data_IF_451564742200
#
_entry.id   IF_451564742200
#
_cell.length_a   1.000
_cell.length_b   1.000
_cell.length_c   1.000
_cell.angle_alpha   90.00
_cell.angle_beta   90.00
_cell.angle_gamma   90.00
#
_symmetry.space_group_name_H-M   'P 1'
#
loop_
_entity.id
_entity.type
_entity.pdbx_description
1 polymer ?
#
# COMPACT_ATOMS: atom_id res chain seq x y z
N UNK A 1 -16.00 1.22 23.40
CA UNK A 1 -14.64 1.47 24.34
C UNK A 1 -15.04 0.18 25.25
N UNK A 2 -14.50 0.75 26.42
CA UNK A 2 -14.82 0.01 27.90
C UNK A 2 -14.64 -1.69 27.98
N UNK A 3 -14.85 -2.35 28.71
CA UNK A 3 -14.81 -3.78 29.14
C UNK A 3 -15.84 -4.30 27.96
N UNK A 4 -17.10 -3.76 27.74
CA UNK A 4 -18.25 -4.49 27.11
C UNK A 4 -17.70 -3.99 25.60
N UNK A 5 -17.10 -3.33 25.28
CA UNK A 5 -16.80 -2.83 23.99
C UNK A 5 -17.42 -1.89 23.57
N UNK A 6 -18.28 -1.14 24.32
CA UNK A 6 -19.79 -1.00 23.94
C UNK A 6 -20.28 0.89 24.13
N UNK A 7 -18.89 1.47 25.17
CA UNK A 7 -18.91 2.53 25.50
C UNK A 7 -18.43 3.54 24.40
N UNK A 8 -18.97 4.70 24.24
CA UNK A 8 -18.91 6.17 23.85
C UNK A 8 -17.54 6.74 23.38
N UNK A 9 -17.43 6.82 22.17
CA UNK A 9 -16.18 8.15 22.05
C UNK A 9 -16.62 9.35 23.07
N UNK A 10 -15.32 9.59 24.02
CA UNK A 10 -15.59 10.92 24.54
C UNK A 10 -15.16 12.14 23.52
N UNK A 11 -16.19 12.66 23.04
CA UNK A 11 -15.81 14.08 22.04
C UNK A 11 -15.70 15.57 23.12
N UNK A 12 -15.98 15.33 24.49
CA UNK A 12 -15.56 16.35 25.03
C UNK A 12 -14.38 16.39 25.60
N UNK A 13 -13.75 15.40 25.81
CA UNK A 13 -12.36 14.98 25.84
C UNK A 13 -11.36 15.02 25.32
N UNK A 14 -11.90 15.23 23.84
CA UNK A 14 -10.95 15.53 22.90
C UNK A 14 -11.13 17.04 22.62
N UNK A 15 -11.90 17.76 22.49
CA UNK A 15 -12.24 19.00 22.46
C UNK A 15 -11.14 20.05 23.42
N UNK A 16 -11.55 19.61 24.62
CA UNK A 16 -10.74 20.46 26.06
C UNK A 16 -9.07 19.46 25.83
N UNK A 17 -8.41 18.83 24.67
CA UNK A 17 -7.12 18.05 24.66
C UNK A 17 -6.34 19.00 23.75
N UNK A 18 -7.61 19.56 22.38
CA UNK A 18 -6.96 20.46 21.71
C UNK A 18 -7.03 21.88 21.81
N UNK A 19 -7.87 22.36 22.35
CA UNK A 19 -7.95 23.75 23.31
C UNK A 19 -6.67 24.27 23.80
N UNK A 20 -6.31 22.80 24.78
CA UNK A 20 -4.79 23.35 25.86
C UNK A 20 -3.96 22.93 24.79
N UNK A 21 -3.60 22.33 23.44
CA UNK A 21 -2.85 22.11 22.98
C UNK A 21 -2.75 23.79 22.12
N UNK A 22 -3.89 23.96 21.51
CA UNK A 22 -3.41 25.20 20.65
C UNK A 22 -3.44 26.57 21.84
N UNK A 23 -4.02 26.52 22.99
CA UNK A 23 -3.42 27.65 23.94
C UNK A 23 -2.12 27.41 23.88
N UNK A 24 -1.03 26.33 23.90
CA UNK A 24 0.23 25.81 24.28
C UNK A 24 0.82 26.26 22.78
N UNK A 25 0.30 26.30 21.55
CA UNK A 25 0.93 26.82 20.39
C UNK A 25 1.22 27.92 20.48
N UNK A 26 0.01 28.72 20.70
CA UNK A 26 -0.02 30.53 20.85
C UNK A 26 1.21 30.48 21.79
N UNK A 27 0.80 30.29 22.81
CA UNK A 27 2.05 31.06 23.78
C UNK A 27 3.51 30.35 24.02
N UNK A 28 3.72 29.60 23.16
CA UNK A 28 4.89 29.04 22.40
C UNK A 28 5.81 29.21 21.12
N UNK A 29 4.79 29.58 20.30
CA UNK A 29 5.22 30.12 18.73
C UNK A 29 4.61 31.07 17.80
N UNK A 30 3.14 31.75 18.88
CA UNK A 30 2.68 32.70 18.57
C UNK A 30 1.66 32.43 17.60
N UNK A 31 1.74 31.45 17.25
CA UNK A 31 0.48 30.57 16.02
C UNK A 31 -0.87 30.82 16.56
N UNK A 32 -2.08 31.53 16.43
CA UNK A 32 -3.19 31.51 17.29
C UNK A 32 -4.15 30.73 16.03
N UNK A 33 -3.70 29.62 15.35
CA UNK A 33 -4.33 27.92 15.29
C UNK A 33 -5.38 27.66 16.24
N UNK A 34 -6.60 28.09 15.43
CA UNK A 34 -8.15 27.44 16.22
C UNK A 34 -7.54 25.42 16.95
N UNK A 35 -8.39 25.31 18.07
CA UNK A 35 -8.39 23.39 18.27
C UNK A 35 -8.55 22.86 17.03
N UNK A 36 -9.52 23.13 15.88
CA UNK A 36 -9.70 22.35 14.71
C UNK A 36 -8.80 22.94 13.88
N UNK A 37 -8.57 23.59 13.39
CA UNK A 37 -6.97 23.91 12.66
C UNK A 37 -5.84 23.14 13.24
N UNK A 38 -5.14 23.28 14.37
CA UNK A 38 -4.24 22.03 15.08
C UNK A 38 -4.66 20.44 14.79
N UNK A 39 -6.12 20.04 14.76
CA UNK A 39 -6.37 18.72 14.51
C UNK A 39 -5.96 18.60 12.82
N UNK A 40 -6.84 19.12 11.77
CA UNK A 40 -6.51 19.02 10.44
C UNK A 40 -5.39 19.18 10.14
N UNK A 41 -4.27 19.86 10.89
CA UNK A 41 -2.69 19.87 10.72
C UNK A 41 -2.60 18.32 11.02
N UNK A 42 -2.56 17.86 12.38
CA UNK A 42 -2.08 16.89 12.67
C UNK A 42 -2.53 15.73 11.31
N UNK A 43 -3.92 15.80 11.11
CA UNK A 43 -4.33 14.88 10.11
C UNK A 43 -3.75 15.17 8.75
N UNK A 44 -3.03 16.15 8.22
CA UNK A 44 -1.73 16.90 7.11
C UNK A 44 -0.66 16.09 7.33
N UNK A 45 -0.18 16.32 8.67
CA UNK A 45 1.36 15.12 8.59
C UNK A 45 0.99 13.84 8.75
N UNK A 46 0.20 13.43 9.79
CA UNK A 46 -0.21 11.80 9.18
C UNK A 46 -0.54 11.76 7.82
N UNK A 47 -1.03 12.28 7.12
CA UNK A 47 -1.54 11.42 5.55
C UNK A 47 -0.16 12.04 4.38
N UNK A 48 0.58 13.07 5.02
CA UNK A 48 1.76 12.93 4.49
C UNK A 48 3.29 11.95 4.92
N UNK A 49 3.22 11.45 5.98
CA UNK A 49 4.11 10.40 6.69
C UNK A 49 3.14 9.24 5.90
N UNK A 50 2.09 9.11 5.77
CA UNK A 50 1.80 7.51 4.99
C UNK A 50 1.88 7.53 3.59
N UNK A 51 1.74 8.65 2.98
CA UNK A 51 2.15 8.84 1.11
C UNK A 51 3.48 8.90 0.97
N UNK A 52 4.50 9.49 1.89
CA UNK A 52 6.36 9.62 1.57
C UNK A 52 6.11 7.83 2.25
N UNK A 53 6.21 7.29 2.49
CA UNK A 53 6.47 5.72 3.27
C UNK A 53 5.93 5.18 1.99
N UNK A 54 4.67 5.26 1.35
CA UNK A 54 4.14 4.46 0.09
C UNK A 54 4.98 5.46 -1.04
N UNK A 55 5.46 6.48 -1.26
CA UNK A 55 6.45 6.54 -1.93
C UNK A 55 7.70 6.33 -1.99
N UNK A 56 8.46 6.24 -0.77
CA UNK A 56 9.44 5.50 -0.95
C UNK A 56 9.90 4.09 -0.91
N UNK A 57 8.79 3.39 -0.66
CA UNK A 57 8.70 1.63 -1.21
C UNK A 57 8.80 1.74 -2.29
N UNK A 58 7.61 2.57 -3.53
CA UNK A 58 7.87 2.61 -4.39
C UNK A 58 8.19 2.38 -5.51
N UNK A 59 9.24 3.86 -5.55
CA UNK A 59 10.39 5.01 -5.94
C UNK A 59 11.46 3.43 -6.00
N UNK A 60 11.98 3.21 -4.66
CA UNK A 60 12.50 2.55 -4.15
C UNK A 60 12.84 0.89 -5.49
N UNK A 61 11.81 0.84 -5.70
CA UNK A 61 11.37 -0.15 -6.89
C UNK A 61 11.32 0.10 -8.18
N UNK A 62 11.68 1.34 -8.40
CA UNK A 62 11.19 2.13 -9.82
C UNK A 62 9.76 2.58 -10.55
N UNK A 63 8.75 2.46 -9.87
CA UNK A 63 7.50 2.89 -9.86
C UNK A 63 7.12 4.02 -9.78
N UNK A 64 6.38 4.30 -11.09
CA UNK A 64 5.36 5.18 -11.00
C UNK A 64 3.95 5.08 -10.82
N UNK A 65 3.81 5.85 -9.46
CA UNK A 65 2.70 5.31 -8.56
C UNK A 65 1.18 6.21 -9.02
N UNK A 66 1.26 6.80 -9.96
CA UNK A 66 0.23 8.11 -10.45
C UNK A 66 -0.72 7.47 -11.07
N UNK A 67 -0.78 6.53 -11.72
CA UNK A 67 -1.14 5.59 -12.84
C UNK A 67 -1.94 4.41 -12.30
N UNK A 68 -1.76 4.27 -10.62
CA UNK A 68 -1.96 2.99 -10.02
C UNK A 68 -3.43 3.32 -9.13
N UNK A 69 -4.32 2.55 -8.99
CA UNK A 69 -5.53 2.52 -7.87
C UNK A 69 -4.93 2.01 -6.81
N UNK A 70 -5.39 3.00 -5.50
CA UNK A 70 -4.45 2.83 -4.13
C UNK A 70 -5.86 2.03 -3.39
N UNK A 71 -5.40 0.97 -2.97
CA UNK A 71 -5.96 -0.45 -2.52
C UNK A 71 -5.76 0.24 -0.85
N UNK A 72 -6.73 -0.09 -0.01
CA UNK A 72 -6.73 1.02 1.19
C UNK A 72 -8.00 -0.23 1.91
N UNK A 73 -7.22 -0.60 3.50
CA UNK A 73 -7.82 -1.71 4.28
C UNK A 73 -7.38 -1.20 5.46
N UNK A 74 -7.78 -2.04 6.39
CA UNK A 74 -7.38 -1.98 7.94
C UNK A 74 -8.78 -1.13 8.60
N UNK A 75 -9.35 -1.08 9.67
CA UNK A 75 -10.83 -0.05 10.34
C UNK A 75 -10.32 1.10 9.59
N UNK A 76 -9.06 2.13 10.01
CA UNK A 76 -8.88 3.08 9.89
C UNK A 76 -8.50 3.77 8.20
N UNK A 77 -8.28 2.92 7.83
CA UNK A 77 -7.43 2.79 6.14
C UNK A 77 -8.26 3.86 5.64
N UNK A 78 -9.21 3.43 5.40
CA UNK A 78 -10.74 4.41 4.94
C UNK A 78 -10.92 5.97 5.20
N UNK A 79 -10.19 6.46 6.67
CA UNK A 79 -10.61 7.36 7.10
C UNK A 79 -9.46 8.51 6.04
N UNK A 80 -8.51 8.14 5.92
CA UNK A 80 -7.39 8.98 5.31
C UNK A 80 -7.46 8.68 3.76
N UNK A 81 -8.25 7.30 3.28
CA UNK A 81 -7.59 6.85 1.67
C UNK A 81 -8.02 8.17 0.62
N UNK A 82 -9.05 9.30 0.88
CA UNK A 82 -8.91 10.02 -0.25
C UNK A 82 -7.64 10.90 0.10
N UNK A 83 -7.19 11.63 0.62
CA UNK A 83 -6.13 12.86 0.86
C UNK A 83 -4.84 11.77 0.71
N UNK A 84 -4.60 10.75 1.20
CA UNK A 84 -3.61 9.73 0.50
C UNK A 84 -3.71 9.75 -1.23
N UNK A 85 -4.54 9.74 -1.39
CA UNK A 85 -4.56 8.97 -3.15
C UNK A 85 -4.41 10.90 -3.30
N UNK A 86 -4.87 11.71 -3.27
CA UNK A 86 -4.41 12.85 -3.67
C UNK A 86 -3.17 13.40 -3.53
N UNK A 87 -2.10 13.28 -2.33
CA UNK A 87 -0.97 13.55 -2.14
C UNK A 87 0.16 12.36 -2.92
N UNK A 88 -0.27 10.93 -3.57
CA UNK A 88 0.25 10.32 -4.35
C UNK A 88 -0.65 10.96 -5.67
N UNK A 89 -0.80 11.54 -6.16
CA UNK A 89 -1.61 11.82 -7.26
C UNK A 89 -1.88 10.63 -8.11
N UNK A 90 -2.93 9.80 -6.88
CA UNK A 90 -3.58 8.67 -8.13
C UNK A 90 -5.33 9.45 -7.95
N UNK A 91 -5.81 8.95 -8.62
CA UNK A 91 -7.15 9.87 -9.14
C UNK A 91 -8.31 8.39 -8.80
N UNK A 92 -7.41 7.28 -8.10
CA UNK A 92 -8.45 6.05 -7.86
C UNK A 92 -8.36 5.78 -6.63
N UNK A 93 -9.39 4.80 -5.70
CA UNK A 93 -8.89 4.12 -5.10
C UNK A 93 -10.29 3.10 -4.40
N UNK A 94 -9.66 2.04 -4.34
CA UNK A 94 -10.30 0.35 -4.06
C UNK A 94 -10.72 0.23 -2.92
N UNK A 95 -11.55 -0.16 -2.06
CA UNK A 95 -11.93 -0.39 -0.85
C UNK A 95 -12.83 -2.06 -1.02
N UNK A 96 -11.87 -2.85 -0.67
CA UNK A 96 -12.77 -4.40 -0.51
C UNK A 96 -13.88 -4.27 0.32
N UNK A 97 -14.93 -5.17 0.69
CA UNK A 97 -15.90 -5.01 1.31
C UNK A 97 -15.59 -5.41 2.61
N UNK A 98 -14.56 -6.77 2.77
CA UNK A 98 -13.81 -6.84 4.05
C UNK A 98 -12.55 -6.26 4.42
N UNK A 99 -12.41 -5.38 4.20
CA UNK A 99 -11.10 -3.62 3.95
C UNK A 99 -11.03 -4.19 5.91
N UNK A 100 -11.93 -3.82 7.00
CA UNK A 100 -11.58 -3.53 8.33
C UNK A 100 -11.04 -4.79 8.94
N UNK A 101 -11.23 -6.12 8.19
CA UNK A 101 -10.47 -7.51 8.60
C UNK A 101 -10.04 -7.82 7.26
N UNK A 102 -9.27 -7.46 6.65
CA UNK A 102 -8.53 -7.95 5.40
C UNK A 102 -7.60 -8.95 5.64
N UNK A 103 -6.73 -8.32 6.80
CA UNK A 103 -5.58 -9.21 6.73
C UNK A 103 -5.84 -11.01 7.22
N UNK A 104 -7.07 -10.94 8.27
CA UNK A 104 -8.03 -12.07 8.67
C UNK A 104 -8.55 -12.90 7.66
N UNK A 105 -9.25 -12.21 7.04
CA UNK A 105 -9.43 -12.76 5.10
C UNK A 105 -8.73 -13.30 4.77
N UNK A 106 -7.16 -12.33 4.32
CA UNK A 106 -6.34 -12.97 3.16
C UNK A 106 -5.76 -14.45 3.86
N UNK A 107 -5.47 -14.41 5.55
CA UNK A 107 -4.96 -15.61 6.14
C UNK A 107 -6.15 -16.42 5.53
N UNK A 108 -7.11 -16.48 5.50
CA UNK A 108 -7.86 -17.49 5.28
C UNK A 108 -8.41 -18.38 4.04
N UNK A 109 -7.73 -17.37 2.89
CA UNK A 109 -7.48 -17.55 2.02
C UNK A 109 -6.06 -18.08 1.03
N UNK A 110 -4.89 -17.89 2.05
CA UNK A 110 -3.68 -18.32 1.99
C UNK A 110 -3.79 -19.38 1.64
N UNK A 111 -2.75 -19.28 0.27
CA UNK A 111 -2.37 -21.33 -0.34
C UNK A 111 -1.33 -21.54 1.17
N UNK A 112 -0.96 -23.03 1.36
CA UNK A 112 0.04 -23.08 2.12
C UNK A 112 1.35 -23.37 0.90
N UNK A 113 2.77 -22.22 1.68
CA UNK A 113 3.67 -22.27 0.76
C UNK A 113 4.49 -22.91 1.83
N UNK A 114 5.69 -23.60 0.93
CA UNK A 114 6.99 -23.93 1.52
C UNK A 114 8.48 -23.52 0.66
N UNK A 115 9.06 -22.30 1.21
CA UNK A 115 10.30 -21.84 0.29
C UNK A 115 11.44 -22.54 0.96
N UNK A 116 11.94 -22.79 0.16
CA UNK A 116 13.75 -23.24 0.51
C UNK A 116 14.88 -22.37 -0.77
N UNK A 117 16.07 -22.06 0.20
CA UNK A 117 16.75 -21.56 -0.72
C UNK A 117 18.12 -22.00 -0.38
N UNK A 118 19.12 -22.18 -1.41
CA UNK A 118 20.35 -22.37 -0.57
C UNK A 118 21.20 -21.59 -1.56
N UNK A 119 22.53 -21.62 -0.58
CA UNK A 119 23.23 -20.09 -1.32
C UNK A 119 24.20 -20.63 -2.41
N UNK A 120 24.76 -20.16 -3.44
CA UNK A 120 25.91 -20.83 -4.60
C UNK A 120 27.36 -19.98 -4.50
N UNK A 121 26.90 -18.96 -4.89
CA UNK A 121 27.83 -17.63 -5.33
C UNK A 121 28.88 -18.65 -6.50
N UNK A 122 28.06 -18.57 -7.65
CA UNK A 122 28.69 -19.32 -9.29
C UNK A 122 28.68 -18.16 -10.12
N UNK A 123 29.47 -18.38 -11.06
CA UNK A 123 29.23 -17.45 -11.98
C UNK A 123 28.29 -18.32 -12.87
N UNK A 124 27.39 -17.29 -13.90
CA UNK A 124 26.79 -17.52 -14.83
C UNK A 124 26.88 -18.31 -15.44
N UNK A 125 26.68 -19.49 -15.99
CA UNK A 125 27.79 -20.25 -17.15
C UNK A 125 26.95 -21.65 -17.34
N UNK A 126 27.38 -22.21 -18.22
CA UNK A 126 26.95 -23.64 -18.58
C UNK A 126 26.67 -24.75 -17.63
N UNK A 127 28.15 -24.67 -16.93
CA UNK A 127 28.63 -26.02 -16.31
C UNK A 127 28.15 -25.55 -14.59
N UNK A 128 27.69 -23.91 -14.08
CA UNK A 128 27.20 -23.46 -13.08
C UNK A 128 25.41 -24.03 -13.31
N UNK A 129 24.75 -23.97 -14.44
CA UNK A 129 23.59 -24.14 -14.82
C UNK A 129 22.95 -25.76 -14.60
N UNK A 130 23.97 -26.43 -14.64
CA UNK A 130 23.57 -27.70 -14.52
C UNK A 130 23.75 -28.19 -12.75
N UNK A 131 24.88 -27.77 -12.24
CA UNK A 131 24.51 -27.70 -10.79
C UNK A 131 23.62 -26.58 -9.66
N UNK A 132 22.91 -25.44 -10.55
CA UNK A 132 21.95 -25.25 -10.10
C UNK A 132 20.48 -26.02 -10.20
N UNK A 133 20.53 -26.43 -11.49
CA UNK A 133 19.18 -27.72 -12.41
C UNK A 133 18.84 -29.00 -10.85
N UNK A 134 20.71 -29.40 -10.22
CA UNK A 134 19.89 -30.59 -9.45
C UNK A 134 19.71 -29.76 -8.09
N UNK A 135 20.52 -28.21 -7.69
CA UNK A 135 20.34 -28.06 -6.64
C UNK A 135 18.66 -27.51 -6.38
N UNK A 136 17.57 -27.30 -7.34
CA UNK A 136 16.55 -26.90 -7.52
C UNK A 136 15.81 -28.26 -7.16
N UNK A 137 16.27 -29.19 -7.73
CA UNK A 137 15.53 -30.28 -7.99
C UNK A 137 15.80 -31.01 -6.71
N UNK A 138 16.56 -31.30 -5.75
CA UNK A 138 16.76 -30.99 -4.21
C UNK A 138 15.62 -30.04 -3.27
N UNK A 139 15.50 -29.07 -3.59
CA UNK A 139 14.57 -28.14 -2.95
C UNK A 139 13.88 -28.00 -3.28
N UNK A 140 13.23 -28.40 -4.64
CA UNK A 140 11.78 -29.18 -4.58
C UNK A 140 11.24 -30.00 -3.93
N UNK A 141 12.22 -30.99 -3.54
CA UNK A 141 11.89 -32.70 -3.11
C UNK A 141 11.42 -32.12 -1.58
N UNK A 142 12.43 -31.54 -0.78
CA UNK A 142 12.27 -30.85 0.43
C UNK A 142 11.13 -30.17 0.67
N UNK A 143 10.79 -28.81 -0.55
CA UNK A 143 9.53 -28.42 -0.33
C UNK A 143 8.18 -28.67 -0.31
N UNK A 144 8.21 -30.06 -1.16
CA UNK A 144 7.16 -30.80 -1.77
C UNK A 144 6.82 -32.14 0.25
N UNK A 145 8.17 -32.25 0.19
CA UNK A 145 7.44 -33.19 1.04
C UNK A 145 7.01 -32.54 2.41
N UNK A 146 7.92 -31.24 2.48
CA UNK A 146 6.98 -30.26 3.92
C UNK A 146 5.53 -30.24 3.92
N UNK A 147 5.48 -30.19 2.53
CA UNK A 147 3.64 -29.83 2.14
C UNK A 147 2.98 -30.53 2.48
N UNK A 148 3.30 -32.10 1.96
CA UNK A 148 3.20 -33.18 2.17
C UNK A 148 2.36 -33.84 4.11
N UNK A 149 3.84 -33.25 4.57
CA UNK A 149 4.03 -33.22 5.83
C UNK A 149 2.59 -32.32 6.54
N UNK A 150 2.03 -31.41 5.74
CA UNK A 150 1.36 -30.77 6.84
C UNK A 150 -0.21 -31.23 6.03
N UNK A 151 -0.30 -32.32 5.03
CA UNK A 151 -1.90 -32.53 4.59
C UNK A 151 -2.15 -32.55 3.20
N UNK A 152 -1.15 -31.64 2.65
CA UNK A 152 -1.64 -31.59 1.10
C UNK A 152 -1.12 -31.98 -0.03
N UNK A 153 -2.52 -32.76 -0.75
CA UNK A 153 -1.90 -33.89 -2.16
C UNK A 153 -0.88 -33.31 -2.76
N UNK A 154 -0.45 -34.45 -3.44
CA UNK A 154 0.76 -34.06 -4.11
C UNK A 154 -0.14 -33.56 -6.02
N UNK A 155 -0.91 -33.81 -5.73
CA UNK A 155 -1.45 -33.16 -7.13
C UNK A 155 -2.36 -31.13 -6.86
N UNK A 156 -2.14 -31.20 -5.83
CA UNK A 156 -2.77 -29.94 -5.66
C UNK A 156 -1.47 -29.11 -5.38
N UNK A 157 0.06 -29.26 -5.59
CA UNK A 157 1.02 -28.70 -5.12
C UNK A 157 1.33 -28.45 -6.79
N UNK A 158 2.12 -26.71 -6.86
CA UNK A 158 2.60 -26.18 -7.93
C UNK A 158 4.34 -25.80 -7.52
N UNK A 159 5.04 -25.73 -8.22
CA UNK A 159 6.19 -25.47 -8.02
C UNK A 159 6.66 -24.39 -9.04
N UNK A 160 7.20 -23.17 -8.05
CA UNK A 160 7.91 -22.50 -8.67
C UNK A 160 9.82 -22.01 -8.39
N UNK A 161 10.49 -22.28 -9.43
CA UNK A 161 11.98 -22.27 -9.00
C UNK A 161 12.24 -20.89 -9.76
N UNK A 162 13.43 -20.32 -8.74
CA UNK A 162 13.68 -18.62 -9.21
C UNK A 162 15.32 -19.22 -8.91
N UNK A 163 15.84 -18.04 -9.82
CA UNK A 163 17.58 -18.11 -8.67
C UNK A 163 17.53 -16.35 -8.57
N UNK A 164 18.56 -16.27 -8.16
CA UNK A 164 19.05 -15.05 -7.01
C UNK A 164 20.20 -14.10 -8.18
N UNK A 165 20.25 -13.51 -8.80
CA UNK A 165 21.49 -13.26 -9.93
C UNK A 165 21.93 -11.75 -9.81
N UNK A 166 23.16 -11.56 -9.36
CA UNK A 166 23.96 -10.26 -8.88
C UNK A 166 24.70 -9.70 -10.33
N UNK A 167 25.38 -8.76 -10.59
CA UNK A 167 26.53 -8.52 -11.04
C UNK A 167 27.63 -8.40 -10.36
N UNK A 168 28.76 -8.78 -11.18
CA UNK A 168 30.12 -9.29 -10.17
C UNK A 168 30.57 -8.06 -9.65
N UNK A 169 31.28 -8.19 -8.74
CA UNK A 169 31.70 -7.16 -7.73
C UNK A 169 30.31 -6.39 -7.05
N UNK A 170 29.14 -6.66 -7.07
CA UNK A 170 28.18 -6.18 -6.54
C UNK A 170 27.40 -6.82 -5.73
N UNK A 171 26.13 -6.25 -4.17
CA UNK A 171 26.29 -6.88 -3.45
C UNK A 171 24.82 -7.35 -3.00
N UNK A 172 24.02 -7.02 -4.31
CA UNK A 172 22.16 -7.04 -4.60
C UNK A 172 22.30 -8.01 -5.72
N UNK A 173 21.19 -8.76 -4.88
CA UNK A 173 20.67 -9.89 -6.22
C UNK A 173 19.14 -9.49 -6.59
N UNK A 174 19.29 -9.89 -7.78
CA UNK A 174 17.47 -9.65 -8.24
C UNK A 174 17.15 -11.34 -8.41
N UNK A 175 15.97 -11.32 -7.45
CA UNK A 175 15.13 -12.87 -8.07
C UNK A 175 14.42 -12.92 -9.59
N UNK A 176 14.57 -14.01 -10.11
CA UNK A 176 14.25 -14.18 -11.45
C UNK A 176 13.59 -15.65 -11.57
N UNK A 177 12.90 -15.77 -12.26
CA UNK A 177 12.28 -17.21 -13.19
C UNK A 177 13.29 -18.11 -13.36
N UNK A 178 13.69 -19.08 -12.98
CA UNK A 178 14.54 -20.27 -13.71
C UNK A 178 14.25 -20.30 -14.91
N UNK A 179 15.35 -20.32 -16.02
CA UNK A 179 15.27 -20.55 -17.58
C UNK A 179 16.56 -21.50 -18.21
N UNK A 180 16.40 -20.97 -19.06
CA UNK A 180 17.70 -20.80 -20.07
C UNK A 180 18.65 -19.69 -19.58
N UNK A 181 20.16 -19.50 -19.91
CA UNK A 181 20.72 -18.50 -19.29
C UNK A 181 20.56 -17.29 -19.75
N UNK A 182 20.15 -17.25 -21.31
CA UNK A 182 19.72 -16.05 -21.89
C UNK A 182 18.32 -15.47 -21.36
N UNK A 183 17.44 -16.12 -21.25
CA UNK A 183 15.80 -15.65 -20.11
C UNK A 183 16.54 -15.28 -19.10
N UNK A 184 17.01 -15.64 -18.25
CA UNK A 184 17.39 -15.52 -17.05
C UNK A 184 18.60 -13.83 -17.18
N UNK A 185 19.01 -14.01 -17.61
CA UNK A 185 19.21 -13.16 -18.19
C UNK A 185 18.93 -11.74 -18.63
N UNK A 186 18.22 -11.93 -19.75
CA UNK A 186 17.38 -10.81 -20.01
C UNK A 186 16.44 -10.05 -19.10
N UNK A 187 15.77 -11.65 -18.47
CA UNK A 187 14.89 -10.69 -17.11
C UNK A 187 15.50 -9.99 -16.12
N UNK A 188 16.70 -10.31 -15.69
CA UNK A 188 17.17 -10.03 -14.68
C UNK A 188 17.77 -8.49 -14.77
N UNK A 189 18.68 -8.36 -16.42
CA UNK A 189 18.90 -6.86 -16.75
C UNK A 189 17.30 -5.86 -16.85
N UNK A 190 16.43 -6.47 -17.52
CA UNK A 190 15.16 -5.84 -17.29
C UNK A 190 14.66 -5.13 -15.86
N UNK A 191 14.61 -6.13 -14.44
CA UNK A 191 14.41 -5.81 -13.54
C UNK A 191 15.34 -5.00 -13.03
N UNK A 192 16.53 -5.08 -13.42
CA UNK A 192 17.98 -4.07 -13.13
C UNK A 192 17.29 -2.88 -13.74
N UNK A 193 17.44 -2.85 -14.60
CA UNK A 193 17.17 -1.25 -15.78
C UNK A 193 16.19 -0.75 -14.95
N UNK A 194 14.76 -1.21 -14.86
CA UNK A 194 13.54 -0.65 -13.78
C UNK A 194 14.13 -0.08 -12.88
N UNK A 195 15.01 -1.19 -11.73
CA UNK A 195 14.88 -0.62 -10.67
C UNK A 195 16.03 0.33 -10.11
N UNK A 196 17.03 0.52 -11.57
CA UNK A 196 18.61 1.39 -11.31
C UNK A 196 18.91 1.56 -12.44
N UNK A 197 18.08 2.38 -13.34
CA UNK A 197 17.76 2.95 -14.58
C UNK A 197 19.05 2.67 -15.98
N UNK A 198 20.16 1.77 -15.39
CA UNK A 198 20.96 1.49 -16.55
C UNK A 198 21.27 -0.04 -16.30
N UNK A 199 22.51 -0.78 -16.97
CA UNK A 199 22.79 -2.24 -17.07
C UNK A 199 24.08 -1.69 -17.33
N UNK A 200 24.63 -3.55 -16.93
CA UNK A 200 26.14 -3.44 -16.86
C UNK A 200 26.85 -4.47 -17.78
N UNK A 201 26.97 -3.72 -18.91
CA UNK A 201 26.94 -5.05 -20.08
C UNK A 201 28.44 -5.72 -19.91
N UNK A 202 29.57 -4.89 -19.46
CA UNK A 202 30.89 -5.48 -19.29
C UNK A 202 31.36 -6.48 -18.22
N UNK A 203 30.05 -6.57 -17.16
CA UNK A 203 30.41 -7.24 -16.13
C UNK A 203 29.87 -8.94 -16.22
N UNK A 204 30.41 -10.02 -15.36
CA UNK A 204 29.97 -11.03 -15.10
C UNK A 204 28.59 -11.15 -14.84
N UNK A 205 27.75 -12.05 -14.38
CA UNK A 205 26.82 -12.23 -13.79
C UNK A 205 26.94 -13.54 -13.06
N UNK A 206 26.68 -13.42 -11.46
CA UNK A 206 26.76 -14.55 -10.50
C UNK A 206 25.35 -14.95 -10.11
N UNK A 207 25.40 -16.12 -10.16
CA UNK A 207 24.50 -17.00 -9.30
C UNK A 207 24.41 -16.92 -7.55
N UNK A 208 23.80 -16.16 -6.57
CA UNK A 208 23.95 -16.04 -5.80
C UNK A 208 23.74 -17.32 -4.76
N UNK A 209 22.04 -17.76 -4.89
CA UNK A 209 21.67 -18.38 -4.79
C UNK A 209 19.92 -18.84 -5.65
N UNK A 210 19.93 -20.63 -5.19
CA UNK A 210 18.65 -21.01 -5.47
C UNK A 210 17.43 -21.37 -4.94
N UNK A 211 16.79 -20.48 -5.77
CA UNK A 211 15.13 -20.90 -4.69
C UNK A 211 14.11 -21.34 -5.16
N UNK A 212 13.27 -22.29 -4.35
CA UNK A 212 12.83 -22.49 -4.84
C UNK A 212 11.10 -22.47 -3.57
N UNK A 213 9.74 -22.03 -4.30
CA UNK A 213 8.34 -21.88 -4.05
C UNK A 213 7.16 -23.31 -4.25
N UNK A 214 7.30 -23.96 -3.24
CA UNK A 214 5.88 -25.13 -3.59
C UNK A 214 4.75 -24.46 -3.14
N UNK A 215 3.86 -24.44 -3.62
CA UNK A 215 2.36 -23.84 -3.27
C UNK A 215 1.10 -24.76 -3.62
N UNK A 216 1.02 -25.41 -2.28
CA UNK A 216 -0.27 -26.18 -2.21
C UNK A 216 -1.73 -25.01 -2.30
N UNK A 217 -2.54 -25.82 -3.22
CA UNK A 217 -3.27 -24.66 -3.40
C UNK A 217 -4.30 -25.04 -2.48
N UNK A 218 -5.06 -24.06 -1.66
CA UNK A 218 -6.27 -24.55 -1.19
C UNK A 218 -7.86 -24.12 -2.25
N UNK A 219 -8.72 -24.92 -1.53
CA UNK A 219 -9.94 -24.53 -2.29
C UNK A 219 -10.13 -23.18 -2.13
N UNK A 220 -10.51 -22.88 -3.07
CA UNK A 220 -11.26 -20.85 -3.23
C UNK A 220 -12.80 -20.69 -2.34
N UNK A 221 -12.55 -19.70 -1.80
CA UNK A 221 -13.97 -19.59 -0.86
C UNK A 221 -14.37 -18.46 -1.93
N UNK A 222 -15.97 -19.10 -1.93
CA UNK A 222 -16.47 -18.43 -2.57
C UNK A 222 -17.31 -17.59 -2.20
N UNK A 223 -17.48 -16.23 -2.69
CA UNK A 223 -17.68 -14.85 -2.09
C UNK A 223 -19.67 -15.18 -2.32
N UNK A 224 -20.50 -14.78 -0.98
CA UNK A 224 -21.97 -14.69 -1.53
C UNK A 224 -21.66 -13.33 -2.54
N UNK A 225 -22.95 -13.93 -3.72
CA UNK A 225 -23.29 -12.71 -4.47
C UNK A 225 -23.68 -11.74 -4.21
N UNK A 226 -22.97 -10.34 -4.44
CA UNK A 226 -23.83 -9.03 -4.08
C UNK A 226 -25.36 -8.95 -5.24
N UNK A 227 -25.87 -8.69 -3.79
CA UNK A 227 -27.28 -8.33 -4.26
C UNK A 227 -27.09 -7.44 -5.67
N UNK A 228 -27.12 -7.99 -6.87
CA UNK A 228 -27.28 -7.49 -8.09
C UNK A 228 -28.40 -6.38 -8.67
N UNK A 229 -29.51 -5.77 -7.96
CA UNK A 229 -30.28 -4.65 -8.21
C UNK A 229 -29.57 -3.42 -7.95
N UNK A 230 -29.54 -3.43 -9.79
CA UNK A 230 -28.87 -1.92 -9.48
C UNK A 230 -29.63 -0.61 -9.71
N UNK A 231 -29.54 -0.04 -8.58
CA UNK A 231 -29.98 1.58 -8.55
C UNK A 231 -29.29 2.27 -8.91
N UNK A 232 -30.02 3.18 -10.00
CA UNK A 232 -29.03 3.88 -10.53
C UNK A 232 -29.63 5.66 -9.80
N UNK A 233 -29.00 6.06 -9.25
CA UNK A 233 -28.92 7.87 -8.66
C UNK A 233 -28.09 7.68 -7.43
N UNK A 234 -28.11 8.83 -7.11
CA UNK A 234 -27.29 9.31 -5.85
C UNK A 234 -28.18 8.53 -4.86
N UNK A 235 -27.21 8.12 -3.51
CA UNK A 235 -27.71 7.56 -3.05
C UNK A 235 -28.57 8.74 -1.73
N UNK A 236 -28.83 8.32 -0.79
CA UNK A 236 -29.38 9.39 0.22
C UNK A 236 -29.14 8.89 1.49
N UNK A 237 -28.07 9.82 2.09
CA UNK A 237 -27.53 9.87 3.53
C UNK A 237 -28.89 9.35 4.24
N UNK A 238 -28.48 8.22 5.71
CA UNK A 238 -28.89 8.38 6.91
C UNK A 238 -29.54 9.68 7.81
N UNK A 239 -28.41 9.91 8.30
CA UNK A 239 -28.30 11.41 8.65
C UNK A 239 -27.19 11.99 8.06
N UNK A 240 -27.27 13.53 9.37
CA UNK A 240 -26.17 14.68 8.58
C UNK A 240 -25.26 14.84 10.14
N UNK A 241 -24.30 15.23 9.74
CA UNK A 241 -22.80 15.17 10.98
C UNK A 241 -22.22 16.52 10.59
N UNK A 242 -21.66 17.77 11.71
CA UNK A 242 -20.80 18.57 11.32
C UNK A 242 -19.59 17.89 11.03
N UNK A 243 -18.58 18.25 10.34
CA UNK A 243 -17.12 17.61 10.11
C UNK A 243 -16.08 18.80 9.60
N UNK A 244 -14.91 19.57 10.10
CA UNK A 244 -13.65 19.84 9.57
C UNK A 244 -13.23 19.30 8.31
N UNK A 245 -13.40 19.56 7.23
CA UNK A 245 -12.39 19.32 6.08
C UNK A 245 -12.16 20.09 4.80
N UNK A 246 -10.51 19.97 4.50
CA UNK A 246 -10.42 21.17 3.24
C UNK A 246 -10.39 22.48 3.79
N UNK A 247 -10.13 22.41 5.20
CA UNK A 247 -10.41 23.53 5.57
C UNK A 247 -11.94 24.44 6.13
N UNK A 248 -12.86 23.70 6.30
CA UNK A 248 -13.88 24.40 6.35
C UNK A 248 -15.20 23.42 6.98
N UNK A 249 -15.70 23.72 8.14
CA UNK A 249 -16.99 23.35 8.85
C UNK A 249 -17.68 22.98 7.46
N UNK A 250 -18.16 21.75 7.11
CA UNK A 250 -19.61 20.99 6.50
C UNK A 250 -20.05 20.64 6.83
N UNK A 251 -21.43 20.28 6.55
CA UNK A 251 -22.71 19.16 6.28
C UNK A 251 -21.95 17.63 5.86
N UNK A 252 -22.24 17.00 6.32
CA UNK A 252 -21.82 15.65 5.72
C UNK A 252 -22.76 14.64 6.20
N UNK A 253 -22.86 13.97 4.84
CA UNK A 253 -24.47 12.81 4.95
C UNK A 253 -22.99 11.99 5.71
N UNK A 254 -23.75 10.71 6.18
CA UNK A 254 -23.71 9.89 7.01
C UNK A 254 -24.21 8.17 6.14
N UNK A 255 -23.78 7.25 5.24
CA UNK A 255 -24.36 6.48 4.48
C UNK A 255 -23.82 5.04 5.47
N UNK A 256 -24.63 4.40 5.44
CA UNK A 256 -24.91 2.99 5.78
C UNK A 256 -24.22 1.27 4.69
N UNK A 257 -23.00 1.38 4.58
CA UNK A 257 -22.72 0.53 3.75
C UNK A 257 -23.70 -0.60 3.02
N UNK A 258 -24.25 -0.90 3.89
CA UNK A 258 -25.28 -2.03 3.63
C UNK A 258 -26.16 -1.83 3.05
N UNK A 259 -26.77 -0.23 3.01
CA UNK A 259 -28.16 0.21 2.22
C UNK A 259 -27.49 0.65 0.77
N UNK A 260 -25.87 0.56 0.31
CA UNK A 260 -25.38 0.89 -0.57
C UNK A 260 -25.75 -0.50 -1.53
N UNK A 261 -26.12 -0.10 -3.16
CA UNK A 261 -25.57 -0.97 -4.25
C UNK A 261 -25.43 -0.79 -5.22
N UNK A 262 -25.05 -1.55 -5.75
CA UNK A 262 -24.27 -1.29 -7.35
C UNK A 262 -25.14 -0.32 -8.11
N UNK A 263 -24.49 0.51 -8.72
CA UNK A 263 -24.96 1.92 -9.63
C UNK A 263 -25.08 2.94 -8.75
N UNK A 264 -25.01 2.78 -7.16
CA UNK A 264 -24.96 4.33 -6.29
C UNK A 264 -24.22 5.26 -6.35
N UNK A 265 -24.33 6.40 -6.41
CA UNK A 265 -23.29 7.07 -6.43
C UNK A 265 -23.49 7.52 -5.14
N UNK A 266 -22.15 8.28 -4.26
CA UNK A 266 -22.07 8.77 -2.76
C UNK A 266 -21.05 9.91 -3.13
N UNK A 267 -21.83 11.47 -3.52
CA UNK A 267 -20.58 11.77 -3.59
C UNK A 267 -20.08 12.88 -2.32
N UNK A 268 -19.07 12.95 -2.73
CA UNK A 268 -17.89 13.47 -1.06
C UNK A 268 -18.62 15.38 -0.96
N UNK A 269 -18.71 15.81 0.53
CA UNK A 269 -18.13 15.22 1.43
C UNK A 269 -19.12 13.86 1.69
N UNK A 270 -18.90 13.31 2.17
CA UNK A 270 -19.46 11.77 3.04
C UNK A 270 -18.57 11.14 3.84
N UNK A 271 -19.52 10.40 4.93
CA UNK A 271 -19.00 9.32 5.68
C UNK A 271 -19.48 7.67 5.71
N UNK A 272 -19.10 6.89 4.86
CA UNK A 272 -19.93 5.86 5.03
C UNK A 272 -18.94 4.79 6.16
N UNK A 273 -20.42 3.97 7.18
CA UNK A 273 -20.18 3.58 8.34
C UNK A 273 -20.17 2.35 7.97
N UNK A 274 -19.24 1.48 8.33
CA UNK A 274 -19.12 -0.46 7.76
C UNK A 274 -18.78 -0.94 9.43
N UNK A 275 -19.52 -2.08 9.60
CA UNK A 275 -19.33 -2.79 10.72
C UNK A 275 -17.68 -2.54 11.08
N UNK A 276 -17.23 -2.53 10.72
CA UNK A 276 -15.57 -2.79 11.04
C UNK A 276 -14.30 -1.80 11.04
N UNK A 277 -15.46 -0.99 9.70
CA UNK A 277 -14.74 0.51 9.48
C UNK A 277 -15.02 1.88 9.02
N UNK A 278 -15.10 2.77 8.93
CA UNK A 278 -15.12 3.79 8.35
C UNK A 278 -14.75 4.36 7.34
N UNK A 279 -15.28 4.77 6.19
CA UNK A 279 -14.48 5.42 5.32
C UNK A 279 -15.15 6.90 4.94
N UNK A 280 -14.00 7.63 4.67
CA UNK A 280 -14.02 9.18 4.41
C UNK A 280 -14.15 9.85 3.25
N UNK A 281 -14.84 10.13 2.66
CA UNK A 281 -15.18 10.42 1.15
C UNK A 281 -15.12 11.93 0.99
N UNK A 282 -13.82 12.74 0.52
CA UNK A 282 -13.50 13.87 0.68
C UNK A 282 -14.05 14.86 -0.59
N UNK A 283 -14.13 15.96 -0.04
CA UNK A 283 -14.81 16.86 -1.09
C UNK A 283 -14.17 16.58 -2.26
N UNK A 284 -15.01 16.60 -3.43
CA UNK A 284 -14.76 16.29 -5.02
C UNK A 284 -13.99 14.81 -4.83
N UNK A 285 -14.43 13.91 -4.06
CA UNK A 285 -13.95 12.35 -3.99
C UNK A 285 -15.83 12.24 -4.78
N UNK A 286 -15.91 10.77 -5.36
CA UNK A 286 -17.03 10.34 -5.47
C UNK A 286 -16.94 8.89 -5.41
N UNK A 287 -17.70 8.26 -4.28
CA UNK A 287 -18.01 6.63 -3.94
C UNK A 287 -18.59 6.22 -4.64
N UNK A 288 -18.46 4.74 -4.80
CA UNK A 288 -19.62 3.92 -5.83
C UNK A 288 -19.45 2.16 -5.22
N UNK A 289 -20.46 1.54 -5.81
CA UNK A 289 -20.31 -0.18 -5.51
C UNK A 289 -20.43 -0.42 -6.68
N UNK A 290 -19.44 -1.72 -6.83
CA UNK A 290 -19.27 -2.14 -8.02
C UNK A 290 -19.90 -3.49 -8.21
N UNK A 291 -20.32 -4.58 -8.90
CA UNK A 291 -21.18 -5.49 -8.65
C UNK A 291 -20.58 -6.89 -7.74
N UNK A 292 -18.83 -6.53 -7.41
CA UNK A 292 -18.39 -7.71 -6.49
C UNK A 292 -18.60 -6.88 -5.23
N UNK A 293 -19.22 -5.34 -5.12
CA UNK A 293 -19.43 -4.89 -3.29
C UNK A 293 -18.48 -4.34 -3.48
N UNK A 294 -17.22 -3.73 -4.15
CA UNK A 294 -16.03 -3.14 -3.76
C UNK A 294 -16.27 -1.59 -4.06
N UNK A 295 -16.12 -1.06 -2.71
CA UNK A 295 -16.32 0.32 -2.61
C UNK A 295 -15.29 1.10 -3.61
N UNK A 296 -15.54 1.51 -4.54
CA UNK A 296 -14.59 2.34 -5.82
C UNK A 296 -14.59 3.87 -5.58
N UNK A 297 -13.53 4.10 -5.08
CA UNK A 297 -13.82 5.97 -5.18
C UNK A 297 -13.06 6.91 -6.57
N UNK A 298 -13.61 7.77 -6.80
CA UNK A 298 -12.58 8.83 -7.95
C UNK A 298 -12.53 9.60 -7.95
N UNK A 299 -11.44 10.43 -8.20
CA UNK A 299 -11.33 11.92 -7.81
C UNK A 299 -12.31 12.55 -8.95
N UNK A 300 -12.97 12.92 -9.12
CA UNK A 300 -14.47 13.89 -10.04
C UNK A 300 -14.04 15.47 -10.39
N UNK A 301 -13.61 15.67 -9.07
CA UNK A 301 -13.11 17.32 -9.29
C UNK A 301 -11.66 17.44 -9.58
N UNK A 302 -11.04 18.42 -10.54
CA UNK A 302 -9.50 18.14 -10.28
C UNK A 302 -8.93 18.60 -9.02
N UNK A 303 -7.74 18.06 -8.71
CA UNK A 303 -7.10 18.57 -7.51
C UNK A 303 -6.33 20.34 -8.12
N UNK A 304 -6.34 21.42 -6.93
CA UNK A 304 -5.83 22.42 -7.34
C UNK A 304 -4.51 22.56 -6.32
N UNK A 305 -3.54 21.98 -7.69
CA UNK A 305 -2.25 21.88 -7.03
C UNK A 305 -2.06 23.66 -6.98
N UNK A 306 -2.04 23.96 -5.58
CA UNK A 306 -1.50 25.09 -5.01
C UNK A 306 0.04 25.00 -5.13
N UNK A 307 0.84 25.89 -5.86
CA UNK A 307 1.93 25.76 -6.28
C UNK A 307 2.76 26.88 -4.97
N UNK A 308 3.06 26.01 -3.81
CA UNK A 308 3.66 26.75 -2.42
C UNK A 308 4.51 27.82 -2.91
N UNK A 309 4.64 28.91 -2.96
CA UNK A 309 5.76 29.62 -2.95
C UNK A 309 5.29 31.19 -2.10
N UNK A 310 5.32 31.30 -0.57
CA UNK A 310 5.51 31.87 0.15
C UNK A 310 6.92 31.74 1.03
N UNK A 311 7.25 33.26 1.68
CA UNK A 311 8.68 32.69 2.77
C UNK A 311 8.22 33.28 3.63
N UNK A 312 6.84 32.46 4.47
CA UNK A 312 6.71 32.72 5.69
C UNK A 312 6.74 31.51 6.26
N UNK A 313 7.24 31.90 7.53
CA UNK A 313 7.43 30.27 8.32
C UNK A 313 6.19 29.57 8.98
N UNK A 314 5.20 28.69 8.00
CA UNK A 314 4.48 28.14 8.79
C UNK A 314 4.91 26.74 9.82
N UNK A 315 4.55 26.68 10.97
CA UNK A 315 5.30 25.36 10.71
C UNK A 315 4.61 24.26 10.80
N UNK A 316 3.43 23.91 10.17
CA UNK A 316 2.72 22.71 9.81
C UNK A 316 3.61 22.61 8.16
N UNK A 317 3.85 23.36 7.50
CA UNK A 317 4.70 23.78 6.33
C UNK A 317 5.81 23.05 5.76
N UNK A 318 6.54 23.84 7.68
CA UNK A 318 7.64 23.73 8.16
C UNK A 318 8.15 21.93 8.14
N UNK A 319 7.24 21.42 8.64
CA UNK A 319 7.00 19.89 9.10
C UNK A 319 7.26 19.49 8.09
N UNK A 320 6.24 19.55 7.07
CA UNK A 320 6.19 19.19 6.19
C UNK A 320 7.24 19.09 4.99
N UNK A 321 8.12 20.57 5.10
CA UNK A 321 9.34 20.40 4.35
C UNK A 321 10.25 20.02 4.41
N UNK A 322 10.29 19.47 5.99
CA UNK A 322 11.49 18.78 6.78
C UNK A 322 10.71 17.08 6.61
N UNK A 323 9.72 16.79 6.22
CA UNK A 323 9.92 15.44 6.26
C UNK A 323 10.05 15.18 4.55
N UNK A 324 9.52 16.30 4.02
CA UNK A 324 10.33 15.90 2.27
C UNK A 324 11.43 16.47 2.12
N UNK A 325 12.57 17.05 2.50
CA UNK A 325 13.77 16.92 2.35
C UNK A 325 14.51 15.82 2.72
N UNK A 326 13.92 15.03 4.23
CA UNK A 326 14.59 14.16 4.84
C UNK A 326 14.43 12.79 3.94
N UNK A 327 12.98 12.91 3.54
CA UNK A 327 12.54 11.82 2.46
C UNK A 327 13.57 11.75 1.20
N UNK A 328 13.69 13.13 0.52
CA UNK A 328 14.62 13.00 -0.63
C UNK A 328 15.95 12.92 0.50
N UNK A 329 16.71 12.98 0.97
CA UNK A 329 18.56 12.79 1.45
C UNK A 329 18.03 11.18 1.57
N UNK A 330 17.10 10.63 1.92
CA UNK A 330 17.34 8.92 2.05
C UNK A 330 17.02 8.47 0.62
N UNK A 331 16.27 8.90 -0.08
CA UNK A 331 16.21 8.35 -1.55
C UNK A 331 17.22 8.93 -2.07
N UNK A 332 18.08 9.71 -2.24
CA UNK A 332 19.38 9.39 -2.69
C UNK A 332 20.15 9.03 -2.24
N UNK A 333 20.46 8.73 -0.55
CA UNK A 333 21.30 7.74 0.00
C UNK A 333 21.01 6.29 -0.57
N UNK A 334 19.70 6.56 -0.44
CA UNK A 334 19.81 4.76 -1.11
C UNK A 334 20.07 4.99 -2.60
N UNK A 335 19.38 5.30 -3.60
CA UNK A 335 20.26 5.46 -4.67
C UNK A 335 21.60 5.21 -4.62
N UNK A 336 22.02 6.04 -3.85
CA UNK A 336 24.35 5.80 -4.13
C UNK A 336 24.84 4.80 -3.55
N UNK A 337 23.91 3.85 -2.02
CA UNK A 337 24.12 2.97 -2.27
C UNK A 337 23.61 1.20 -3.50
N UNK A 338 22.87 1.62 -3.43
CA UNK A 338 22.40 0.75 -4.59
C UNK A 338 23.32 1.02 -5.84
N UNK A 339 23.59 1.81 -5.98
CA UNK A 339 24.89 2.06 -7.22
C UNK A 339 26.67 1.89 -6.60
N UNK A 340 26.42 1.88 -5.72
CA UNK A 340 27.84 1.44 -4.76
C UNK A 340 28.57 -0.16 -5.31
N UNK A 341 29.58 0.40 -6.03
CA UNK A 341 30.38 -1.38 -6.23
C UNK A 341 31.81 -1.13 -5.71
N UNK A 342 32.55 -1.88 -5.37
CA UNK A 342 33.63 -2.04 -5.21
C UNK A 342 34.66 -1.85 -5.60
N UNK A 343 35.65 -1.37 -5.71
CA UNK A 343 36.70 -0.80 -6.86
C UNK A 343 37.74 -1.93 -6.33
#
# INVERSE_FOLDING_TARGET
FGLGQDEALDIDAVRRAFAKLADRVESETGDSRTPMEVADGFLRIAVENMANAIKKVSVQRGYDVTGYTLNCFGGAGGQHACLVADALGMGRVFIHPFAGVLSAYGMGLADVRALKEKALELPLGVQSVQALSAILDELVSFSTEELAGQGIEPGAVSVIRRVHLRYEGTDTALQVDYGSIKEMQDRFELAYRQRYGFVMPDKGMVIEAAAVEAVGKMDDVDLPPVDQEETIGAAQPQTHVSTYMAGEDRSTGVFDRDLLRPGHEVPGPAIIREQTATTVVEPGWQAGIDTAGNLIMARVVPLKRESAIGTECDPVMLEVFNNLFMSIAEQMGLTLENTAYSV
#
